data_IF_411790146386
#
_entry.id   IF_411790146386
#
_cell.length_a   1.000
_cell.length_b   1.000
_cell.length_c   1.000
_cell.angle_alpha   90.00
_cell.angle_beta   90.00
_cell.angle_gamma   90.00
#
_symmetry.space_group_name_H-M   'P 1'
#
loop_
_entity.id
_entity.type
_entity.pdbx_description
1 polymer ?
#
# COMPACT_ATOMS: atom_id res chain seq x y z
N UNK A 1 5.35 -2.80 -60.39
CA UNK A 1 4.20 -2.14 -59.45
C UNK A 1 4.62 -2.66 -57.74
N UNK A 2 4.25 -1.34 -57.31
CA UNK A 2 4.05 -0.97 -55.99
C UNK A 2 3.41 -1.72 -55.16
N UNK A 3 3.90 -2.91 -54.29
CA UNK A 3 2.86 -3.42 -53.25
C UNK A 3 2.85 -3.00 -52.19
N UNK A 4 1.34 -1.99 -51.95
CA UNK A 4 1.50 -1.34 -50.67
C UNK A 4 1.13 -2.40 -49.75
N UNK A 5 1.97 -2.76 -48.58
CA UNK A 5 1.42 -3.40 -47.60
C UNK A 5 0.90 -2.48 -46.26
N UNK A 6 -0.88 -2.53 -46.09
CA UNK A 6 -1.66 -2.03 -45.80
C UNK A 6 -1.34 -3.11 -43.86
N UNK A 7 -0.80 -2.34 -42.84
CA UNK A 7 -0.29 -2.59 -41.56
C UNK A 7 -2.20 -2.66 -40.82
N UNK A 8 -2.63 -3.60 -40.73
CA UNK A 8 -3.72 -3.59 -40.70
C UNK A 8 -3.27 -3.53 -38.44
N UNK A 9 -3.64 -2.41 -38.09
CA UNK A 9 -3.65 -2.39 -36.66
C UNK A 9 -4.90 -3.51 -36.38
N UNK A 10 -4.43 -4.29 -35.29
CA UNK A 10 -5.42 -4.80 -34.62
C UNK A 10 -5.64 -4.53 -33.14
N UNK A 11 -6.85 -3.09 -33.39
CA UNK A 11 -7.47 -2.69 -32.04
C UNK A 11 -8.01 -4.05 -31.17
N UNK A 12 -6.88 -4.85 -30.36
CA UNK A 12 -7.57 -5.77 -29.33
C UNK A 12 -8.57 -4.69 -28.28
N UNK A 13 -10.00 -4.52 -28.49
CA UNK A 13 -10.58 -3.88 -26.98
C UNK A 13 -10.27 -4.86 -25.92
N UNK A 14 -9.12 -4.60 -25.02
CA UNK A 14 -9.38 -5.11 -23.62
C UNK A 14 -10.44 -5.17 -23.30
N UNK A 15 -11.51 -5.97 -23.25
CA UNK A 15 -12.59 -6.52 -22.14
C UNK A 15 -12.43 -6.39 -20.67
N UNK A 16 -12.45 -5.26 -19.86
CA UNK A 16 -12.72 -4.84 -18.50
C UNK A 16 -13.41 -6.09 -17.86
N UNK A 17 -12.33 -6.78 -17.14
CA UNK A 17 -12.32 -8.29 -16.63
C UNK A 17 -13.47 -8.03 -15.57
N UNK A 18 -14.36 -7.94 -15.14
CA UNK A 18 -15.31 -7.74 -14.16
C UNK A 18 -15.46 -8.85 -13.22
N UNK A 19 -14.79 -8.33 -11.95
CA UNK A 19 -14.65 -9.47 -11.15
C UNK A 19 -15.87 -9.88 -9.93
N UNK A 20 -15.91 -11.00 -9.70
CA UNK A 20 -17.39 -11.00 -8.65
C UNK A 20 -16.72 -11.56 -7.65
N UNK A 21 -17.58 -11.12 -6.57
CA UNK A 21 -17.45 -11.49 -5.01
C UNK A 21 -18.01 -13.23 -5.08
N UNK A 22 -17.04 -14.20 -4.68
CA UNK A 22 -17.40 -15.84 -4.48
C UNK A 22 -18.10 -16.15 -3.05
N UNK A 23 -16.94 -15.49 -1.98
CA UNK A 23 -17.19 -15.67 -0.53
C UNK A 23 -16.52 -14.36 0.66
N UNK A 24 -16.49 -14.16 1.18
CA UNK A 24 -16.18 -13.25 2.47
C UNK A 24 -16.03 -14.39 3.48
N UNK A 25 -15.03 -14.83 4.05
CA UNK A 25 -14.14 -15.80 4.78
C UNK A 25 -13.22 -14.81 5.87
N UNK A 26 -13.76 -15.03 7.19
CA UNK A 26 -12.90 -14.55 8.43
C UNK A 26 -11.77 -15.66 8.55
N UNK A 27 -10.81 -14.98 8.95
CA UNK A 27 -9.16 -15.78 8.99
C UNK A 27 -9.39 -16.13 10.19
N UNK A 28 -9.01 -17.27 10.89
CA UNK A 28 -8.99 -17.81 11.97
C UNK A 28 -7.31 -17.51 12.86
N UNK A 29 -7.35 -16.30 13.33
CA UNK A 29 -6.40 -15.99 14.29
C UNK A 29 -6.55 -15.34 15.54
N UNK A 30 -5.89 -16.14 16.84
CA UNK A 30 -5.90 -15.35 17.81
C UNK A 30 -5.30 -14.40 18.37
N UNK A 31 -6.19 -13.12 18.50
CA UNK A 31 -5.99 -11.54 19.02
C UNK A 31 -6.31 -10.64 17.83
N UNK A 32 -6.49 -9.40 18.13
CA UNK A 32 -6.78 -8.38 17.07
C UNK A 32 -6.01 -7.90 16.36
N UNK A 33 -5.87 -8.09 15.21
CA UNK A 33 -5.08 -7.59 14.09
C UNK A 33 -5.64 -6.83 13.16
N UNK A 34 -4.63 -5.98 12.65
CA UNK A 34 -5.40 -4.37 11.48
C UNK A 34 -3.87 -4.36 10.17
N UNK A 35 -4.60 -3.67 9.34
CA UNK A 35 -3.69 -3.60 7.92
C UNK A 35 -3.22 -4.90 7.05
N UNK A 36 -4.25 -5.85 7.13
CA UNK A 36 -3.36 -7.23 6.53
C UNK A 36 -3.29 -6.70 5.19
N UNK A 37 -2.01 -7.45 4.55
CA UNK A 37 -1.26 -7.48 2.89
C UNK A 37 -0.87 -8.72 2.67
N UNK A 38 -1.11 -8.82 1.07
CA UNK A 38 -0.43 -9.81 0.81
C UNK A 38 1.30 -10.08 0.55
N UNK A 39 1.83 -10.84 0.67
CA UNK A 39 3.20 -11.45 1.12
C UNK A 39 3.47 -11.31 -0.86
N UNK A 40 5.20 -11.81 -0.70
CA UNK A 40 5.55 -11.35 -2.37
C UNK A 40 5.01 -13.01 -2.86
N UNK A 41 4.26 -14.26 -1.79
CA UNK A 41 4.33 -15.25 -2.11
C UNK A 41 2.88 -15.40 -1.62
N UNK A 42 2.06 -15.72 -2.53
CA UNK A 42 0.17 -15.17 -2.25
C UNK A 42 -0.26 -16.34 -1.71
N UNK A 43 0.63 -17.17 -0.82
CA UNK A 43 0.31 -17.75 0.28
C UNK A 43 0.07 -17.28 1.39
N UNK A 44 0.83 -16.00 1.96
CA UNK A 44 1.67 -15.13 3.07
C UNK A 44 0.68 -13.91 3.21
N UNK A 45 0.13 -13.74 4.51
CA UNK A 45 -0.44 -12.56 4.91
C UNK A 45 0.14 -11.91 5.94
N UNK A 46 0.58 -10.44 5.81
CA UNK A 46 1.25 -9.72 6.71
C UNK A 46 -0.28 -9.08 7.38
N UNK A 47 0.34 -8.78 8.40
CA UNK A 47 -0.54 -8.23 9.68
C UNK A 47 -0.10 -6.89 10.80
N UNK A 48 -0.68 -6.67 11.76
CA UNK A 48 -0.07 -5.64 12.93
C UNK A 48 -1.34 -5.61 13.46
N UNK A 49 -0.67 -5.64 14.77
CA UNK A 49 -1.77 -4.71 15.71
C UNK A 49 -2.20 -3.39 16.01
N UNK A 50 -2.92 -2.96 17.29
CA UNK A 50 -3.19 -1.47 17.39
C UNK A 50 -2.02 -0.76 17.25
N UNK A 51 -1.43 0.00 16.61
CA UNK A 51 -0.43 1.62 16.55
C UNK A 51 0.19 0.44 15.99
N UNK A 52 0.34 0.06 15.07
CA UNK A 52 1.14 -0.96 14.09
C UNK A 52 2.44 -1.57 15.20
N UNK A 53 1.88 -2.06 16.30
CA UNK A 53 2.61 -2.62 16.64
C UNK A 53 3.08 -3.71 16.26
N UNK A 54 4.48 -4.40 16.20
CA UNK A 54 4.95 -5.80 14.90
C UNK A 54 4.66 -6.63 14.38
N UNK A 55 4.95 -6.98 13.25
CA UNK A 55 4.88 -7.82 12.43
C UNK A 55 4.56 -8.75 12.52
N UNK A 56 3.55 -10.04 12.06
CA UNK A 56 2.90 -11.14 11.76
C UNK A 56 2.61 -11.68 10.54
N UNK A 57 3.39 -12.55 10.43
CA UNK A 57 3.04 -13.37 9.12
C UNK A 57 2.10 -14.83 9.08
N UNK A 58 0.78 -14.87 8.42
CA UNK A 58 0.18 -15.68 8.11
C UNK A 58 0.41 -16.49 7.46
N UNK A 59 0.88 -17.84 7.23
CA UNK A 59 0.68 -18.62 6.14
C UNK A 59 -0.75 -19.56 6.04
N UNK A 60 -1.23 -19.17 4.38
CA UNK A 60 -2.43 -19.59 4.13
C UNK A 60 -2.20 -21.09 4.23
N UNK A 61 -1.31 -21.97 3.66
CA UNK A 61 -1.51 -23.19 3.50
C UNK A 61 -1.56 -23.99 4.98
N UNK A 62 -0.23 -23.00 5.75
CA UNK A 62 -0.68 -24.05 7.04
C UNK A 62 -1.48 -23.77 8.29
N UNK A 63 -2.08 -22.59 7.78
CA UNK A 63 -2.65 -21.56 8.64
C UNK A 63 -1.83 -21.40 9.76
N UNK A 64 -0.96 -20.98 10.08
CA UNK A 64 0.22 -20.84 11.02
C UNK A 64 0.45 -19.24 10.76
N UNK A 65 0.54 -19.12 12.28
CA UNK A 65 1.23 -17.37 12.61
C UNK A 65 2.48 -17.40 12.91
N UNK A 66 3.12 -16.92 12.07
CA UNK A 66 4.59 -16.57 12.72
C UNK A 66 5.00 -15.15 13.25
N UNK A 67 5.19 -15.00 14.46
CA UNK A 67 5.70 -13.76 15.04
C UNK A 67 6.83 -13.11 14.04
N UNK A 68 6.84 -11.88 13.61
CA UNK A 68 8.51 -11.77 13.19
C UNK A 68 9.01 -11.09 14.03
N UNK A 69 8.49 -9.68 14.54
CA UNK A 69 8.79 -8.96 16.03
C UNK A 69 7.26 -8.15 16.54
N UNK A 70 7.82 -7.50 17.62
CA UNK A 70 6.84 -7.06 18.54
C UNK A 70 7.31 -5.55 18.63
N UNK A 71 7.75 -5.24 17.69
CA UNK A 71 8.43 -3.52 17.78
C UNK A 71 7.78 -2.92 17.46
N UNK A 72 7.89 -1.23 18.10
CA UNK A 72 6.65 -0.49 18.24
C UNK A 72 6.64 -0.03 16.63
N UNK A 73 5.44 0.52 16.03
CA UNK A 73 5.37 1.01 14.85
C UNK A 73 5.94 0.56 14.07
N UNK A 74 6.14 -1.08 13.47
CA UNK A 74 7.01 -1.95 12.80
C UNK A 74 6.09 -2.19 11.70
N UNK A 75 4.79 -1.99 11.98
CA UNK A 75 4.08 -2.61 11.10
C UNK A 75 3.33 -1.83 10.00
N UNK A 76 3.96 -0.40 10.39
CA UNK A 76 3.75 0.97 9.33
C UNK A 76 4.32 0.88 8.04
N UNK A 77 3.92 0.52 7.16
CA UNK A 77 4.69 0.80 5.87
C UNK A 77 5.66 0.59 5.60
N UNK A 78 6.37 -1.32 6.29
CA UNK A 78 7.22 -2.02 6.04
C UNK A 78 7.17 -2.31 4.27
N UNK A 79 8.71 -2.56 4.19
CA UNK A 79 9.24 -3.07 2.90
C UNK A 79 9.58 -4.65 2.78
N UNK A 80 9.06 -5.19 1.92
CA UNK A 80 9.56 -7.03 2.05
C UNK A 80 10.30 -6.69 0.76
N UNK A 81 11.92 -7.51 0.50
CA UNK A 81 12.46 -7.76 -0.32
C UNK A 81 13.28 -9.57 -0.23
N UNK A 82 13.08 -10.12 -0.84
CA UNK A 82 13.54 -11.44 -0.78
C UNK A 82 13.04 -12.24 0.46
N UNK A 83 14.10 -12.58 1.50
CA UNK A 83 13.75 -12.71 2.95
C UNK A 83 14.11 -12.01 3.64
N UNK A 84 14.33 -10.56 3.44
CA UNK A 84 13.85 -9.67 4.08
C UNK A 84 12.89 -8.36 4.43
N UNK A 85 12.74 -8.21 5.38
CA UNK A 85 11.98 -7.05 6.17
C UNK A 85 13.13 -5.86 6.50
N UNK A 86 11.95 -4.86 5.94
CA UNK A 86 12.68 -3.41 6.29
C UNK A 86 11.64 -2.93 6.74
N UNK A 87 12.15 -1.99 8.12
CA UNK A 87 10.89 -1.13 8.80
C UNK A 87 11.65 -0.30 9.86
N UNK A 88 10.52 0.62 10.48
CA UNK A 88 11.14 1.91 11.42
C UNK A 88 10.47 1.07 12.82
N UNK A 89 11.62 1.43 13.90
CA UNK A 89 11.48 0.74 15.14
C UNK A 89 11.12 1.89 16.27
N UNK A 90 10.26 2.16 16.59
CA UNK A 90 10.01 3.31 17.72
C UNK A 90 10.14 3.26 19.29
N UNK A 91 10.95 4.21 19.63
CA UNK A 91 11.40 4.36 20.55
C UNK A 91 10.65 5.42 21.64
N UNK A 92 10.30 5.63 22.81
CA UNK A 92 9.90 6.90 23.14
C UNK A 92 11.22 7.67 24.18
N UNK A 93 11.62 8.86 23.66
CA UNK A 93 13.05 9.38 24.81
C UNK A 93 12.28 10.89 25.10
N UNK A 94 11.97 10.83 26.06
CA UNK A 94 11.46 12.28 27.19
C UNK A 94 10.02 13.08 26.51
N UNK A 95 9.59 11.62 26.46
CA UNK A 95 7.89 12.32 25.91
C UNK A 95 8.16 12.34 24.17
N UNK A 96 9.18 12.14 23.57
CA UNK A 96 8.88 12.17 22.32
C UNK A 96 9.34 10.83 21.38
N UNK A 97 8.36 11.19 20.06
CA UNK A 97 8.73 10.00 19.02
C UNK A 97 10.01 10.14 18.43
N UNK A 98 11.01 9.09 18.46
CA UNK A 98 12.04 8.23 17.39
C UNK A 98 12.06 6.98 16.85
N UNK A 99 12.86 7.45 15.81
CA UNK A 99 12.41 5.70 15.27
C UNK A 99 14.13 5.41 14.70
N UNK A 100 14.04 4.46 14.81
CA UNK A 100 15.44 3.84 14.05
C UNK A 100 14.95 2.91 12.75
N UNK A 101 15.68 2.68 11.61
CA UNK A 101 15.75 1.51 10.77
C UNK A 101 16.29 0.43 10.89
N UNK A 102 15.45 -1.25 10.75
CA UNK A 102 15.84 -2.09 11.16
C UNK A 102 15.56 -3.03 10.21
N UNK A 103 16.93 -4.14 9.76
CA UNK A 103 16.80 -4.89 8.77
C UNK A 103 16.51 -6.27 9.55
N UNK A 104 15.22 -6.82 9.53
CA UNK A 104 15.59 -8.27 9.84
C UNK A 104 15.23 -9.28 8.74
N UNK A 105 15.80 -10.85 9.12
CA UNK A 105 15.86 -11.75 7.74
C UNK A 105 14.28 -12.43 8.65
N UNK A 106 13.84 -13.02 7.25
CA UNK A 106 12.59 -13.26 7.95
C UNK A 106 12.53 -15.03 8.49
N UNK A 107 13.54 -15.85 8.04
CA UNK A 107 13.81 -17.13 8.30
C UNK A 107 13.81 -16.92 10.04
N UNK A 108 15.66 -16.56 9.99
CA UNK A 108 16.25 -16.44 11.33
C UNK A 108 16.12 -15.67 12.52
N UNK A 109 14.96 -14.44 12.12
CA UNK A 109 14.10 -13.56 12.87
C UNK A 109 15.64 -12.43 13.27
N UNK A 110 16.47 -12.73 12.89
CA UNK A 110 17.58 -12.08 13.12
C UNK A 110 17.10 -10.58 12.72
N UNK A 111 17.94 -9.00 13.79
CA UNK A 111 17.52 -7.80 13.25
C UNK A 111 19.18 -7.60 13.06
N UNK A 112 19.10 -6.68 12.61
CA UNK A 112 20.34 -5.59 12.47
C UNK A 112 20.04 -3.82 12.24
N UNK A 113 20.12 -3.69 12.80
CA UNK A 113 20.14 -1.77 13.18
C UNK A 113 20.35 -1.27 11.81
N UNK A 114 19.75 -0.30 10.79
CA UNK A 114 20.97 0.61 9.84
C UNK A 114 20.74 2.02 9.89
N UNK A 115 20.40 2.59 11.38
CA UNK A 115 20.19 3.29 11.63
C UNK A 115 20.55 4.07 13.16
N UNK A 116 20.87 5.08 13.71
CA UNK A 116 20.75 5.40 15.15
C UNK A 116 18.88 5.86 15.30
N UNK A 117 18.61 6.01 16.16
CA UNK A 117 17.03 6.59 16.67
C UNK A 117 17.03 8.43 15.68
N UNK A 118 16.56 8.72 15.54
CA UNK A 118 15.87 10.14 14.84
C UNK A 118 14.48 10.38 14.92
N UNK A 119 14.33 11.57 14.43
CA UNK A 119 12.74 12.63 14.77
C UNK A 119 12.48 12.64 13.36
N UNK A 120 11.20 12.67 12.95
CA UNK A 120 10.51 13.23 11.86
C UNK A 120 11.27 12.47 10.49
N UNK A 121 11.59 10.90 10.74
CA UNK A 121 11.71 10.04 9.36
C UNK A 121 10.82 9.34 8.88
N UNK A 122 10.91 9.23 7.38
CA UNK A 122 9.51 8.91 6.58
C UNK A 122 10.04 7.20 6.64
N UNK A 123 8.74 6.84 6.14
CA UNK A 123 8.71 5.21 6.02
C UNK A 123 10.13 4.54 5.01
N UNK A 124 10.48 3.49 5.08
CA UNK A 124 11.77 2.90 4.29
C UNK A 124 11.31 2.91 3.17
N UNK A 125 11.35 3.02 1.57
CA UNK A 125 11.05 3.34 0.60
C UNK A 125 12.40 1.76 -0.74
N UNK A 126 12.25 1.64 -1.51
CA UNK A 126 12.85 0.78 -2.29
C UNK A 126 13.35 2.11 -3.93
N UNK A 127 14.07 1.91 -4.16
CA UNK A 127 14.22 3.05 -5.42
C UNK A 127 15.34 2.62 -5.71
N UNK A 128 15.50 1.32 -7.32
CA UNK A 128 16.34 1.14 -7.93
C UNK A 128 16.88 -0.12 -7.47
N UNK A 129 18.22 0.05 -6.57
CA UNK A 129 18.68 -0.99 -6.01
C UNK A 129 19.38 -0.44 -4.81
N UNK A 130 18.74 0.63 -4.13
CA UNK A 130 18.70 1.40 -3.15
C UNK A 130 17.33 1.01 -1.82
N UNK A 131 18.12 1.10 -0.76
CA UNK A 131 16.49 1.73 0.44
C UNK A 131 17.06 2.45 0.87
N UNK A 132 15.72 3.45 0.46
CA UNK A 132 15.93 5.09 0.53
C UNK A 132 14.92 5.70 1.78
N UNK A 133 15.43 6.70 2.63
CA UNK A 133 14.65 7.07 3.40
C UNK A 133 14.50 9.05 3.24
N UNK A 134 13.44 9.50 3.59
CA UNK A 134 13.69 11.01 4.07
C UNK A 134 13.74 11.47 5.22
N UNK A 135 14.64 12.41 5.39
CA UNK A 135 15.29 12.91 6.83
C UNK A 135 13.99 13.96 7.38
N UNK A 136 14.55 14.76 8.37
CA UNK A 136 13.28 15.46 8.90
C UNK A 136 13.93 16.84 8.01
N UNK A 137 14.88 17.52 7.12
CA UNK A 137 14.97 18.35 6.57
C UNK A 137 14.34 18.05 4.99
N UNK A 138 13.62 16.81 5.00
CA UNK A 138 13.71 16.59 3.56
C UNK A 138 14.12 15.85 2.25
N UNK A 139 15.13 16.02 3.06
CA UNK A 139 17.07 15.06 1.96
C UNK A 139 16.35 13.93 2.04
N UNK A 140 16.96 12.83 1.23
CA UNK A 140 16.74 11.23 1.01
C UNK A 140 18.31 10.92 1.40
N UNK A 141 17.97 10.08 2.11
CA UNK A 141 19.25 9.48 2.77
C UNK A 141 19.32 7.77 2.14
N UNK A 142 20.20 7.55 1.66
CA UNK A 142 20.60 5.90 1.16
C UNK A 142 20.75 5.13 2.66
N UNK A 143 20.13 4.04 2.56
CA UNK A 143 20.04 3.65 4.70
C UNK A 143 21.13 1.95 3.62
N UNK A 144 20.86 1.42 2.29
CA UNK A 144 21.36 0.38 2.12
C UNK A 144 21.61 0.55 0.29
N UNK A 145 22.74 -0.26 -0.42
CA UNK A 145 22.29 -0.55 -1.43
C UNK A 145 23.31 -2.13 -2.03
N UNK A 146 22.06 -2.83 -2.64
CA UNK A 146 22.36 -3.82 -3.07
C UNK A 146 21.58 -4.19 -4.27
N UNK A 147 22.05 -5.24 -5.04
CA UNK A 147 22.05 -5.60 -6.80
C UNK A 147 20.18 -6.74 -5.82
N UNK A 148 20.30 -7.14 -4.91
CA UNK A 148 18.91 -7.59 -4.37
C UNK A 148 17.83 -7.06 -4.98
N UNK A 149 17.65 -5.41 -4.28
CA UNK A 149 16.88 -4.38 -5.26
C UNK A 149 16.51 -3.95 -6.18
N UNK A 150 17.47 -4.46 -7.27
CA UNK A 150 17.55 -3.66 -9.16
C UNK A 150 16.07 -4.33 -9.59
N UNK A 151 14.90 -5.48 -8.88
CA UNK A 151 13.70 -5.55 -9.97
C UNK A 151 13.11 -4.81 -8.43
N UNK A 152 13.20 -3.83 -8.51
CA UNK A 152 12.38 -2.82 -7.66
C UNK A 152 12.10 -1.62 -8.87
N UNK A 153 11.05 -0.53 -9.05
CA UNK A 153 10.57 0.79 -9.29
C UNK A 153 11.81 1.27 -9.51
N UNK A 154 11.68 1.99 -11.18
CA UNK A 154 12.80 3.06 -11.20
C UNK A 154 12.22 4.47 -10.94
N UNK A 155 10.94 5.02 -10.13
CA UNK A 155 10.21 5.70 -9.55
C UNK A 155 10.14 5.42 -8.35
N UNK A 156 9.68 6.15 -7.53
CA UNK A 156 8.70 6.20 -6.41
C UNK A 156 8.71 7.29 -5.73
N UNK A 157 7.22 7.04 -4.86
CA UNK A 157 6.41 8.41 -4.83
C UNK A 157 6.39 7.94 -2.98
N UNK A 158 6.44 9.01 -2.23
CA UNK A 158 6.72 9.18 -0.78
C UNK A 158 5.93 10.48 -0.04
N UNK A 159 5.21 10.25 0.93
CA UNK A 159 4.66 11.02 1.55
C UNK A 159 5.91 11.72 2.80
N UNK A 160 6.40 13.00 3.36
CA UNK A 160 7.53 13.33 4.07
C UNK A 160 7.35 14.58 4.37
N UNK A 161 7.03 15.45 6.02
CA UNK A 161 6.42 16.48 6.05
C UNK A 161 5.70 16.91 5.49
N UNK A 162 4.35 16.36 5.53
CA UNK A 162 3.10 16.51 4.71
C UNK A 162 3.11 17.02 3.22
N UNK A 163 4.33 16.74 2.37
CA UNK A 163 4.97 16.56 1.11
C UNK A 163 4.38 15.72 0.53
N UNK A 164 4.60 15.53 -0.79
CA UNK A 164 4.14 14.69 -1.84
C UNK A 164 5.37 14.36 -2.63
N UNK A 165 6.30 13.82 -2.70
CA UNK A 165 7.89 13.64 -3.19
C UNK A 165 7.61 12.97 -4.14
N UNK A 166 8.06 13.01 -5.40
CA UNK A 166 8.20 11.70 -6.28
C UNK A 166 9.62 11.88 -6.47
N UNK A 167 10.23 11.07 -6.50
CA UNK A 167 11.99 10.60 -6.90
C UNK A 167 11.54 9.41 -7.81
N UNK A 168 12.29 10.01 -8.83
CA UNK A 168 12.93 9.56 -10.29
C UNK A 168 14.44 9.85 -10.84
N UNK A 169 14.79 9.42 -12.32
CA UNK A 169 15.85 9.45 -12.79
C UNK A 169 16.48 10.85 -12.45
N UNK A 170 15.42 11.76 -12.76
CA UNK A 170 16.30 13.58 -12.67
C UNK A 170 16.07 13.86 -11.31
N UNK A 171 15.81 12.86 -10.14
CA UNK A 171 16.47 13.60 -8.96
C UNK A 171 14.54 13.84 -8.48
N UNK A 172 14.84 14.14 -7.19
CA UNK A 172 13.47 14.24 -6.25
C UNK A 172 13.35 15.77 -6.94
N UNK A 173 11.57 15.61 -6.67
CA UNK A 173 10.68 16.60 -6.67
C UNK A 173 9.65 16.61 -5.55
N UNK A 174 9.08 17.98 -5.48
CA UNK A 174 8.11 18.19 -4.34
C UNK A 174 7.18 18.34 -5.20
N UNK A 175 5.83 17.87 -5.03
CA UNK A 175 4.73 18.07 -5.99
C UNK A 175 3.49 18.92 -4.79
N UNK A 176 3.12 20.06 -5.08
CA UNK A 176 2.31 21.09 -4.65
C UNK A 176 1.17 20.87 -5.49
N UNK A 177 0.30 19.97 -5.58
CA UNK A 177 -0.68 20.23 -6.24
C UNK A 177 -1.87 20.77 -5.50
N UNK A 178 -2.01 20.54 -4.29
CA UNK A 178 -3.15 21.54 -3.49
C UNK A 178 -2.27 22.28 -2.00
N UNK A 179 -2.72 23.53 -2.03
CA UNK A 179 -2.13 24.28 -0.92
C UNK A 179 -2.46 24.14 0.62
N UNK A 180 -2.00 23.67 1.44
CA UNK A 180 -2.31 23.95 3.01
C UNK A 180 -3.05 22.62 3.49
N UNK A 181 -2.56 21.85 3.59
CA UNK A 181 -3.00 20.33 3.90
C UNK A 181 -1.88 19.54 3.90
N UNK A 182 -2.48 17.98 3.90
CA UNK A 182 -1.98 16.61 4.12
C UNK A 182 -2.28 15.67 2.87
N UNK A 183 -1.47 14.81 2.66
CA UNK A 183 -1.39 14.06 1.36
C UNK A 183 -1.27 12.97 2.20
N UNK A 184 -1.88 11.92 2.03
CA UNK A 184 -2.18 10.54 2.30
C UNK A 184 -1.89 9.69 1.59
N UNK A 185 -1.56 8.58 2.11
CA UNK A 185 -1.98 6.91 1.34
C UNK A 185 -0.99 7.28 -0.27
N UNK A 186 -0.38 8.07 -0.51
CA UNK A 186 0.15 8.12 -1.87
C UNK A 186 0.62 7.09 -2.54
N UNK A 187 0.83 6.40 -3.78
CA UNK A 187 1.71 4.91 -4.48
C UNK A 187 1.71 5.31 -6.05
N UNK A 188 2.27 5.09 -6.71
CA UNK A 188 1.84 4.94 -8.13
C UNK A 188 2.01 4.09 -8.51
N UNK A 189 0.89 4.51 -9.86
CA UNK A 189 0.54 3.30 -10.88
C UNK A 189 1.17 1.94 -10.87
N UNK A 190 0.84 1.00 -11.60
CA UNK A 190 1.90 -0.36 -11.54
C UNK A 190 2.63 0.10 -13.11
N UNK A 191 2.12 1.27 -14.20
CA UNK A 191 3.32 1.39 -14.93
C UNK A 191 3.82 2.90 -14.44
N UNK A 192 3.86 3.02 -13.47
CA UNK A 192 4.77 4.09 -12.75
C UNK A 192 4.52 5.40 -13.48
N UNK A 193 3.39 5.58 -14.26
CA UNK A 193 2.69 7.27 -14.63
C UNK A 193 1.92 8.01 -14.25
N UNK A 194 1.21 7.63 -13.11
CA UNK A 194 0.47 8.14 -12.30
C UNK A 194 0.51 8.07 -11.10
N UNK A 195 0.18 9.07 -9.92
CA UNK A 195 -0.13 9.22 -8.65
C UNK A 195 -1.34 8.78 -7.99
N UNK A 196 -1.97 8.21 -7.20
CA UNK A 196 -2.52 8.02 -6.16
C UNK A 196 -2.53 8.29 -5.25
N UNK A 197 -3.25 9.13 -4.93
CA UNK A 197 -3.17 9.76 -3.33
C UNK A 197 -4.81 10.52 -2.91
N UNK A 198 -4.56 10.19 -1.18
CA UNK A 198 -5.41 11.03 -0.96
C UNK A 198 -5.17 12.42 -0.16
N UNK A 199 -5.99 13.14 -0.32
CA UNK A 199 -6.14 14.66 0.43
C UNK A 199 -7.21 14.89 1.30
N UNK A 200 -6.31 15.17 2.87
CA UNK A 200 -7.06 15.55 4.30
C UNK A 200 -8.31 16.41 3.58
N UNK A 201 -9.37 16.78 3.73
CA UNK A 201 -10.87 17.20 3.72
C UNK A 201 -11.06 17.82 2.28
N UNK A 202 -10.75 16.95 0.94
CA UNK A 202 -10.82 17.41 -0.07
C UNK A 202 -11.33 16.01 -0.79
N UNK A 203 -10.51 14.77 -0.49
CA UNK A 203 -10.67 13.00 -0.66
C UNK A 203 -9.74 12.81 -2.28
N UNK A 204 -9.84 11.55 -2.78
CA UNK A 204 -8.89 10.65 -3.46
C UNK A 204 -8.76 11.29 -4.46
N UNK A 205 -7.66 11.46 -5.25
CA UNK A 205 -7.41 11.73 -6.43
C UNK A 205 -6.23 11.28 -7.35
N UNK A 206 -6.87 11.07 -8.71
CA UNK A 206 -5.69 10.15 -9.45
C UNK A 206 -4.69 11.58 -10.20
N UNK A 207 -3.05 11.56 -10.22
CA UNK A 207 -2.13 12.81 -11.30
C UNK A 207 -1.69 12.00 -11.73
N UNK A 208 -0.99 13.34 -13.04
CA UNK A 208 0.49 12.78 -13.30
C UNK A 208 1.21 12.94 -12.66
N UNK A 209 2.42 12.57 -12.96
CA UNK A 209 3.78 12.58 -12.22
C UNK A 209 4.26 14.75 -12.17
N UNK A 210 3.27 15.10 -13.14
CA UNK A 210 3.54 16.44 -12.73
C UNK A 210 2.82 17.24 -11.75
N UNK A 211 1.92 16.63 -11.29
CA UNK A 211 0.77 16.78 -10.45
C UNK A 211 -0.63 17.49 -11.04
N UNK A 212 -0.81 16.99 -12.34
CA UNK A 212 -1.78 17.36 -13.05
C UNK A 212 -3.08 16.76 -12.87
N UNK A 213 -4.47 17.00 -12.15
CA UNK A 213 -5.22 15.77 -11.99
C UNK A 213 -5.67 15.41 -13.06
N UNK A 214 -5.87 13.68 -13.09
CA UNK A 214 -6.37 13.33 -14.18
C UNK A 214 -7.73 12.70 -13.90
N UNK A 215 -8.26 12.05 -12.38
CA UNK A 215 -9.21 12.15 -11.87
C UNK A 215 -9.59 12.03 -10.17
N UNK A 216 -10.49 12.46 -10.16
CA UNK A 216 -11.44 12.93 -8.80
C UNK A 216 -12.37 11.64 -8.52
N UNK A 217 -12.02 11.07 -7.12
CA UNK A 217 -12.70 9.43 -6.94
C UNK A 217 -13.43 9.73 -5.45
N UNK A 218 -13.43 10.96 -5.04
CA UNK A 218 -14.12 11.93 -3.68
C UNK A 218 -13.91 11.13 -2.30
N UNK A 219 -14.84 10.72 -1.89
CA UNK A 219 -14.73 9.81 -0.68
C UNK A 219 -14.00 8.24 -0.90
N UNK A 220 -12.52 8.10 -1.03
CA UNK A 220 -11.99 6.64 -1.07
C UNK A 220 -10.41 6.73 -0.40
N UNK A 221 -11.11 6.21 0.85
CA UNK A 221 -9.81 6.57 1.71
C UNK A 221 -9.27 4.96 1.30
N UNK A 222 -8.11 5.07 1.91
CA UNK A 222 -6.88 4.02 2.09
C UNK A 222 -6.77 3.46 0.42
N UNK A 223 -6.76 4.20 -0.52
CA UNK A 223 -6.58 3.53 -1.67
C UNK A 223 -5.87 2.89 -2.04
N UNK A 224 -5.42 1.80 -3.24
CA UNK A 224 -4.58 0.88 -3.39
C UNK A 224 -4.75 0.65 -5.06
N UNK A 225 -3.89 0.94 -6.10
CA UNK A 225 -3.93 -0.03 -7.68
C UNK A 225 -3.91 -1.62 -7.07
N UNK A 226 -4.58 -1.98 -8.33
CA UNK A 226 -4.31 -3.66 -8.46
C UNK A 226 -3.25 -3.41 -9.31
N UNK A 227 -2.70 -4.67 -9.19
CA UNK A 227 -1.32 -5.25 -9.88
C UNK A 227 -0.95 -4.61 -11.60
N UNK A 228 -2.31 -5.16 -12.11
CA UNK A 228 -2.62 -4.48 -13.62
C UNK A 228 -3.26 -2.84 -13.86
N UNK A 229 -3.36 -2.27 -12.84
CA UNK A 229 -3.80 -1.08 -12.73
C UNK A 229 -5.21 -0.56 -13.49
N UNK A 230 -5.93 -1.72 -13.21
CA UNK A 230 -7.42 -1.22 -14.18
C UNK A 230 -7.92 -1.10 -13.27
N UNK A 231 -7.84 -1.16 -11.82
CA UNK A 231 -8.98 -1.13 -10.54
C UNK A 231 -7.90 -0.18 -9.59
N UNK A 232 -9.03 0.44 -8.67
CA UNK A 232 -8.37 0.84 -7.42
C UNK A 232 -9.51 0.31 -6.29
N UNK A 233 -8.56 -0.26 -5.60
CA UNK A 233 -9.97 -0.69 -4.12
C UNK A 233 -9.49 0.08 -3.01
N UNK A 234 -10.69 0.75 -2.09
CA UNK A 234 -10.53 1.65 -1.22
C UNK A 234 -11.74 1.16 -0.43
N UNK A 235 -11.46 2.30 0.85
CA UNK A 235 -12.38 1.99 1.87
C UNK A 235 -13.90 3.32 1.66
N UNK A 236 -14.95 3.07 1.81
CA UNK A 236 -15.93 4.30 1.62
C UNK A 236 -16.41 4.27 2.50
N UNK A 237 -16.04 4.81 3.78
CA UNK A 237 -16.26 4.51 4.87
C UNK A 237 -16.94 6.38 5.36
N UNK A 238 -17.49 6.58 6.82
CA UNK A 238 -18.19 7.62 6.77
C UNK A 238 -17.85 7.80 8.59
N UNK A 239 -17.37 9.27 9.15
CA UNK A 239 -17.36 8.96 10.98
C UNK A 239 -17.94 10.54 11.06
N UNK A 240 -18.54 10.58 12.45
CA UNK A 240 -18.87 11.85 12.89
C UNK A 240 -17.95 12.47 13.63
N UNK A 241 -16.17 12.50 13.48
CA UNK A 241 -15.06 12.70 14.21
C UNK A 241 -14.92 12.38 15.69
N UNK A 242 -15.52 11.22 15.89
CA UNK A 242 -15.27 10.57 17.32
C UNK A 242 -15.24 8.94 16.63
N UNK A 243 -16.03 8.16 15.74
CA UNK A 243 -16.24 7.00 15.80
C UNK A 243 -16.83 6.87 14.24
N UNK A 244 -16.34 5.65 13.52
CA UNK A 244 -16.82 5.02 12.10
C UNK A 244 -18.08 5.18 11.79
N UNK A 245 -18.93 4.94 11.66
CA UNK A 245 -20.35 5.01 11.16
C UNK A 245 -20.63 4.01 10.20
N UNK A 246 -19.77 3.75 9.28
CA UNK A 246 -20.04 2.59 8.21
C UNK A 246 -18.76 2.65 7.17
N UNK A 247 -18.30 1.71 6.45
CA UNK A 247 -17.27 1.62 5.99
C UNK A 247 -17.52 0.23 5.36
N UNK A 248 -17.26 0.19 3.93
CA UNK A 248 -17.11 -0.69 2.71
C UNK A 248 -15.85 -0.64 1.95
N UNK A 249 -15.51 -1.65 1.55
CA UNK A 249 -14.91 -2.14 0.80
C UNK A 249 -14.94 -2.25 -1.26
N UNK A 250 -14.68 -0.92 -1.91
CA UNK A 250 -15.11 -1.21 -2.96
C UNK A 250 -13.94 -1.12 -4.02
N UNK A 251 -14.26 -1.57 -4.98
CA UNK A 251 -13.63 -1.79 -5.99
C UNK A 251 -14.27 -0.94 -7.34
N UNK A 252 -12.99 -0.13 -8.00
CA UNK A 252 -13.72 0.91 -8.72
C UNK A 252 -12.48 0.57 -10.07
N UNK A 253 -13.19 0.45 -11.10
CA UNK A 253 -12.57 0.34 -12.27
C UNK A 253 -12.06 1.47 -13.29
N UNK A 254 -10.79 1.79 -12.95
CA UNK A 254 -9.78 2.53 -13.34
C UNK A 254 -10.34 3.70 -14.83
N UNK A 255 -11.11 2.45 -15.57
CA UNK A 255 -11.56 2.84 -17.75
C UNK A 255 -12.40 3.28 -17.50
N UNK A 256 -13.23 2.31 -17.08
CA UNK A 256 -15.34 2.44 -17.25
C UNK A 256 -15.96 3.26 -16.00
N UNK A 257 -15.04 3.87 -15.13
CA UNK A 257 -16.27 4.79 -13.74
C UNK A 257 -16.65 4.03 -13.06
N UNK A 258 -17.27 2.44 -13.82
CA UNK A 258 -17.41 1.71 -13.22
C UNK A 258 -17.37 1.30 -11.74
N UNK A 259 -18.57 0.99 -10.41
CA UNK A 259 -18.28 1.04 -9.28
C UNK A 259 -18.40 -0.03 -8.35
N UNK A 260 -18.24 -1.00 -7.78
CA UNK A 260 -18.52 -2.21 -7.31
C UNK A 260 -18.38 -2.37 -5.26
N UNK A 261 -19.38 -2.25 -5.00
CA UNK A 261 -19.20 -2.50 -3.48
C UNK A 261 -19.34 -4.18 -3.36
N UNK A 262 -17.83 -4.66 -2.73
CA UNK A 262 -17.46 -6.00 -2.73
C UNK A 262 -17.98 -6.39 -1.18
N UNK A 263 -18.38 -5.95 -0.05
CA UNK A 263 -18.72 -6.17 1.20
C UNK A 263 -20.22 -5.09 1.36
N UNK A 264 -20.78 -5.27 0.57
CA UNK A 264 -22.55 -4.61 0.77
C UNK A 264 -23.44 -5.94 1.33
N UNK A 265 -22.91 -7.09 1.64
CA UNK A 265 -23.77 -8.22 2.52
C UNK A 265 -22.61 -8.96 3.48
N UNK A 266 -21.68 -7.44 3.92
CA UNK A 266 -21.08 -7.94 5.05
C UNK A 266 -21.34 -7.13 6.36
N UNK A 267 -21.67 -7.60 7.63
CA UNK A 267 -22.72 -6.81 8.28
C UNK A 267 -21.86 -6.70 9.41
N UNK A 268 -20.07 -5.89 9.30
CA UNK A 268 -19.27 -5.66 9.98
C UNK A 268 -18.78 -3.92 9.24
N UNK A 269 -18.01 -3.37 10.04
CA UNK A 269 -17.36 -2.25 9.33
C UNK A 269 -15.87 -2.68 8.44
N UNK A 270 -16.06 -2.95 7.07
CA UNK A 270 -14.76 -3.74 6.71
C UNK A 270 -13.38 -2.23 6.49
N UNK A 271 -12.35 -2.86 6.77
CA UNK A 271 -11.13 -1.85 6.56
C UNK A 271 -9.85 -2.22 6.38
N UNK A 272 -8.98 -1.26 5.54
CA UNK A 272 -7.70 -1.41 5.23
C UNK A 272 -7.57 -2.13 4.28
N UNK A 273 -8.29 -2.52 2.90
CA UNK A 273 -8.06 -3.33 1.99
C UNK A 273 -7.14 -3.75 1.47
N UNK A 274 -6.82 -4.76 0.62
CA UNK A 274 -5.69 -4.80 -0.05
C UNK A 274 -6.21 -6.47 -1.28
N UNK A 275 -5.72 -5.49 -1.98
CA UNK A 275 -5.71 -6.81 -3.15
C UNK A 275 -4.45 -8.24 -3.67
N UNK A 276 -4.84 -8.94 -3.48
CA UNK A 276 -3.74 -9.81 -4.01
C UNK A 276 -3.42 -9.68 -5.45
N UNK A 277 -1.97 -10.10 -5.60
CA UNK A 277 -0.84 -9.70 -7.08
C UNK A 277 -1.90 -10.26 -7.89
N UNK A 278 -2.86 -11.34 -7.84
CA UNK A 278 -3.05 -12.63 -8.96
C UNK A 278 -4.71 -11.77 -9.24
N UNK A 279 -5.11 -10.80 -8.43
CA UNK A 279 -6.12 -10.21 -8.09
C UNK A 279 -7.69 -11.21 -8.50
N UNK A 280 -7.48 -11.86 -7.55
CA UNK A 280 -8.35 -13.14 -7.06
C UNK A 280 -8.94 -13.04 -5.99
N UNK A 281 -8.24 -11.99 -4.91
CA UNK A 281 -8.52 -12.16 -3.28
C UNK A 281 -8.29 -10.79 -2.85
N UNK A 282 -8.72 -10.39 -1.86
CA UNK A 282 -8.81 -9.20 -0.98
C UNK A 282 -8.79 -9.38 0.61
N UNK A 283 -7.78 -9.23 0.99
CA UNK A 283 -7.74 -8.66 2.56
C UNK A 283 -8.01 -8.23 2.85
N UNK A 284 -8.79 -7.74 3.94
CA UNK A 284 -9.17 -6.34 5.14
C UNK A 284 -9.44 -6.91 6.67
N UNK A 285 -9.51 -6.15 7.53
CA UNK A 285 -9.64 -6.03 8.85
C UNK A 285 -11.25 -5.49 9.10
N UNK A 286 -11.94 -5.98 10.01
CA UNK A 286 -12.69 -5.16 11.08
C UNK A 286 -12.52 -4.30 12.36
N UNK A 287 -13.45 -3.43 12.49
CA UNK A 287 -12.77 -2.03 13.84
C UNK A 287 -12.11 -3.12 14.92
N UNK A 288 -12.60 -4.42 15.07
CA UNK A 288 -12.19 -5.05 16.34
C UNK A 288 -11.09 -5.80 16.15
N UNK A 289 -10.57 -6.14 14.74
CA UNK A 289 -9.13 -6.34 14.25
C UNK A 289 -9.49 -8.12 13.80
N UNK A 290 -10.95 -8.54 13.93
CA UNK A 290 -11.05 -9.46 12.82
C UNK A 290 -10.56 -9.44 11.58
N UNK A 291 -9.52 -10.45 10.95
CA UNK A 291 -9.61 -10.38 9.47
C UNK A 291 -10.18 -11.67 8.68
N UNK A 292 -10.20 -10.81 7.34
CA UNK A 292 -11.08 -11.30 6.29
C UNK A 292 -10.33 -11.42 5.09
N UNK A 293 -11.09 -12.11 4.22
CA UNK A 293 -10.54 -12.68 3.07
C UNK A 293 -11.93 -12.50 2.02
N UNK A 294 -11.76 -11.67 1.05
CA UNK A 294 -12.66 -11.78 0.03
C UNK A 294 -12.16 -12.70 -1.36
N UNK A 295 -12.93 -13.60 -1.88
CA UNK A 295 -12.81 -14.64 -2.89
C UNK A 295 -13.08 -13.61 -4.33
N UNK A 296 -12.51 -13.82 -5.46
CA UNK A 296 -12.81 -13.08 -6.75
C UNK A 296 -13.18 -14.23 -8.16
N UNK A 297 -13.93 -13.68 -8.97
CA UNK A 297 -13.81 -14.59 -9.96
C UNK A 297 -13.90 -13.54 -10.82
N UNK A 298 -12.74 -13.74 -11.98
CA UNK A 298 -13.24 -13.12 -13.22
C UNK A 298 -14.80 -13.53 -14.24
N UNK A 299 -15.61 -12.91 -14.36
CA UNK A 299 -16.48 -13.09 -15.40
C UNK A 299 -15.78 -12.86 -16.88
#
# INVERSE_FOLDING_TARGET
MKKLIILLFLITTIAAQNLKVTSIEKINVDGDFYYPQFGLQENEIYFTKTNYQGIYKLDLNSNQVKILNDDLSSGYEFVIVNERIYYRAEEIINNRRFFKYVEQNLNSLQKNDLSDFERNISTPKIFGNQLVKVNADNQFENLKTTSAFQKANSKNVLIANNKLLVNDESGIRELNIFDNGYYLWASLSPDQEKILFHYSGKGTFVSDLQGNIIKELGNANYPSWSSDGNYIIYMNDEDDGHQVLSSDVILYNYQSDEVQNLTSQFDDLAMFPRMSNQMNKIVFSDMNGGLYIINLISE
#
